data_IF_737969615668
#
_entry.id   IF_737969615668
#
_cell.length_a   1.000
_cell.length_b   1.000
_cell.length_c   1.000
_cell.angle_alpha   90.00
_cell.angle_beta   90.00
_cell.angle_gamma   90.00
#
_symmetry.space_group_name_H-M   'P 1'
#
loop_
_entity.id
_entity.type
_entity.pdbx_description
1 polymer ?
#
# COMPACT_ATOMS: atom_id res chain seq x y z
N UNK A 1 -5.81 4.01 -18.71
CA UNK A 1 -6.48 3.18 -17.72
C UNK A 1 -5.92 2.34 -18.06
N UNK A 2 -5.67 2.22 -16.66
CA UNK A 2 -4.68 1.26 -15.71
C UNK A 2 -5.80 0.19 -15.64
N UNK A 3 -5.72 -1.07 -16.15
CA UNK A 3 -6.24 -2.54 -15.85
C UNK A 3 -6.37 -3.32 -14.53
N UNK A 4 -7.27 -2.70 -13.69
CA UNK A 4 -7.11 -3.55 -12.14
C UNK A 4 -6.65 -5.09 -12.16
N UNK A 5 -6.38 -5.16 -11.44
CA UNK A 5 -5.80 -7.07 -11.48
C UNK A 5 -6.50 -7.36 -10.00
N UNK A 6 -7.24 -8.34 -10.20
CA UNK A 6 -7.99 -9.07 -8.68
C UNK A 6 -7.57 -10.50 -8.74
N UNK A 7 -7.67 -10.39 -7.14
CA UNK A 7 -6.89 -11.54 -6.52
C UNK A 7 -8.25 -12.42 -6.30
N UNK A 8 -7.71 -13.84 -6.31
CA UNK A 8 -9.01 -14.47 -5.49
C UNK A 8 -8.76 -14.51 -3.77
N UNK A 9 -10.42 -14.40 -3.57
CA UNK A 9 -10.44 -14.58 -2.17
C UNK A 9 -11.34 -15.49 -2.10
N UNK A 10 -11.43 -15.91 -0.59
CA UNK A 10 -12.22 -16.59 -0.11
C UNK A 10 -13.28 -15.99 1.17
N UNK A 11 -14.49 -16.52 1.94
CA UNK A 11 -14.98 -16.26 2.76
C UNK A 11 -13.72 -16.04 4.10
N UNK A 12 -13.92 -15.09 4.84
CA UNK A 12 -13.24 -14.59 5.98
C UNK A 12 -13.59 -15.66 6.94
N UNK A 13 -12.07 -17.02 7.11
CA UNK A 13 -11.97 -17.59 8.66
C UNK A 13 -12.83 -17.76 9.79
N UNK A 14 -12.46 -16.26 10.17
CA UNK A 14 -12.65 -15.55 11.57
C UNK A 14 -14.37 -15.40 12.06
N UNK A 15 -15.00 -14.56 10.58
CA UNK A 15 -16.20 -14.61 11.01
C UNK A 15 -17.28 -15.00 10.23
N UNK A 16 -16.50 -16.38 9.06
CA UNK A 16 -17.07 -17.41 8.02
C UNK A 16 -17.78 -16.18 7.05
N UNK A 17 -17.80 -14.85 6.75
CA UNK A 17 -17.77 -14.23 5.70
C UNK A 17 -19.44 -13.11 6.26
N UNK A 18 -19.76 -13.48 7.61
CA UNK A 18 -20.69 -12.41 8.27
C UNK A 18 -20.10 -10.84 8.01
N UNK A 19 -18.91 -10.45 8.52
CA UNK A 19 -18.07 -9.13 8.32
C UNK A 19 -17.85 -8.86 9.98
N UNK A 20 -19.04 -9.91 10.56
CA UNK A 20 -19.28 -9.21 12.07
C UNK A 20 -18.85 -10.28 13.21
N UNK A 21 -18.48 -10.45 14.52
CA UNK A 21 -18.67 -11.05 15.30
C UNK A 21 -20.10 -10.56 16.24
N UNK A 22 -21.28 -10.94 16.41
CA UNK A 22 -21.80 -10.42 17.55
C UNK A 22 -21.41 -10.25 19.06
N UNK A 23 -20.73 -11.47 19.36
CA UNK A 23 -20.09 -11.76 20.86
C UNK A 23 -19.12 -10.22 20.98
N UNK A 24 -18.59 -9.88 19.93
CA UNK A 24 -18.13 -8.60 20.10
C UNK A 24 -18.44 -7.48 19.82
N UNK A 25 -19.52 -7.26 19.83
CA UNK A 25 -20.65 -6.18 19.58
C UNK A 25 -20.17 -4.62 20.31
N UNK A 26 -20.02 -4.89 21.35
CA UNK A 26 -19.52 -3.70 22.47
C UNK A 26 -18.30 -3.75 22.11
N UNK A 27 -17.31 -4.10 21.42
CA UNK A 27 -15.86 -3.29 20.64
C UNK A 27 -15.99 -3.07 19.37
N UNK A 28 -15.93 -1.84 19.06
CA UNK A 28 -16.18 -1.45 17.54
C UNK A 28 -17.66 -2.06 16.74
N UNK A 29 -18.07 -1.87 17.54
CA UNK A 29 -19.95 -2.25 17.10
C UNK A 29 -19.81 -3.88 16.44
N UNK A 30 -18.75 -4.46 16.96
CA UNK A 30 -18.40 -6.30 16.22
C UNK A 30 -18.07 -6.43 15.37
N UNK A 31 -17.31 -5.20 14.38
CA UNK A 31 -16.71 -5.05 13.55
C UNK A 31 -15.32 -6.26 13.66
N UNK A 32 -15.68 -7.27 12.30
CA UNK A 32 -14.49 -8.43 12.69
C UNK A 32 -12.99 -7.96 12.52
N UNK A 33 -12.33 -7.78 13.18
CA UNK A 33 -10.44 -7.22 13.12
C UNK A 33 -9.63 -7.67 12.07
N UNK A 34 -10.39 -9.10 11.40
CA UNK A 34 -9.38 -10.16 10.59
C UNK A 34 -9.69 -9.27 9.21
N UNK A 35 -11.03 -9.12 9.08
CA UNK A 35 -11.12 -8.94 7.47
C UNK A 35 -11.87 -7.18 7.37
N UNK A 36 -11.27 -6.14 8.36
CA UNK A 36 -12.32 -5.44 8.73
C UNK A 36 -13.26 -4.99 8.29
N UNK A 37 -14.47 -6.22 8.48
CA UNK A 37 -15.91 -6.09 7.87
C UNK A 37 -16.00 -6.39 6.42
N UNK A 38 -14.66 -6.94 5.29
CA UNK A 38 -14.95 -7.34 4.09
C UNK A 38 -15.47 -8.15 3.60
N UNK A 39 -15.88 -9.11 4.62
CA UNK A 39 -16.28 -10.64 4.77
C UNK A 39 -15.13 -11.64 4.04
N UNK A 40 -13.92 -10.92 3.27
CA UNK A 40 -13.22 -11.79 2.45
C UNK A 40 -11.77 -11.84 3.27
N UNK A 41 -11.04 -12.85 2.87
CA UNK A 41 -9.84 -12.71 2.57
C UNK A 41 -8.91 -13.33 1.59
N UNK A 42 -8.34 -12.84 0.75
CA UNK A 42 -6.86 -13.67 0.05
C UNK A 42 -7.06 -14.96 0.69
N UNK A 43 -7.74 -15.46 -0.42
CA UNK A 43 -7.19 -17.08 -0.49
C UNK A 43 -5.90 -17.73 -0.72
N UNK A 44 -5.22 -19.08 -0.41
CA UNK A 44 -4.18 -19.33 -0.34
C UNK A 44 -2.79 -19.13 -1.43
N UNK A 45 -3.57 -19.05 -2.53
CA UNK A 45 -3.07 -19.14 -4.22
C UNK A 45 -3.41 -17.47 -3.96
N UNK A 46 -4.17 -16.81 -4.07
CA UNK A 46 -4.70 -14.94 -4.06
C UNK A 46 -3.81 -14.59 -2.96
N UNK A 47 -3.26 -15.09 -1.99
CA UNK A 47 -2.12 -14.31 -0.95
C UNK A 47 -0.72 -14.80 -1.90
N UNK A 48 -0.30 -15.75 -2.28
CA UNK A 48 0.63 -16.27 -3.12
C UNK A 48 0.97 -15.55 -4.23
N UNK A 49 0.18 -14.60 -4.48
CA UNK A 49 -0.52 -14.10 -6.37
C UNK A 49 0.12 -12.27 -5.50
N UNK A 50 -0.70 -12.09 -4.87
CA UNK A 50 -0.64 -10.73 -3.94
C UNK A 50 0.74 -10.50 -3.59
N UNK A 51 1.50 -11.41 -2.80
CA UNK A 51 2.61 -11.63 -2.47
C UNK A 51 4.04 -10.92 -3.77
N UNK A 52 3.80 -11.99 -4.77
CA UNK A 52 4.71 -11.94 -5.86
C UNK A 52 4.45 -10.67 -6.95
N UNK A 53 3.05 -10.04 -6.74
CA UNK A 53 2.88 -8.85 -7.39
C UNK A 53 3.84 -7.74 -6.41
N UNK A 54 3.23 -7.63 -5.22
CA UNK A 54 3.88 -6.69 -4.27
C UNK A 54 5.81 -6.78 -4.56
N UNK A 55 6.25 -7.81 -4.26
CA UNK A 55 7.94 -7.82 -4.50
C UNK A 55 8.40 -7.35 -5.98
N UNK A 56 7.71 -7.55 -7.12
CA UNK A 56 7.78 -7.36 -8.74
C UNK A 56 7.20 -5.84 -8.72
N UNK A 57 6.35 -5.52 -8.12
CA UNK A 57 6.37 -3.74 -8.11
C UNK A 57 7.40 -2.55 -7.22
N UNK A 58 7.53 -3.51 -5.82
CA UNK A 58 8.87 -3.25 -5.69
C UNK A 58 10.31 -3.36 -5.98
N UNK A 59 10.15 -4.13 -6.80
CA UNK A 59 11.32 -4.17 -7.28
C UNK A 59 11.87 -3.37 -8.94
N UNK A 60 10.72 -2.87 -9.73
CA UNK A 60 10.78 -2.03 -10.43
C UNK A 60 10.38 -0.61 -10.33
N UNK A 61 9.64 -0.04 -9.30
CA UNK A 61 9.45 0.86 -8.45
C UNK A 61 9.56 1.44 -7.36
N UNK A 62 10.05 0.44 -6.92
CA UNK A 62 10.81 0.64 -5.54
C UNK A 62 11.83 2.04 -5.58
N UNK A 63 11.92 2.75 -4.67
CA UNK A 63 12.91 3.89 -4.95
C UNK A 63 12.96 3.81 -2.98
N UNK A 64 14.16 4.64 -2.79
CA UNK A 64 14.65 4.78 -1.51
C UNK A 64 14.03 6.35 -1.34
N UNK A 65 13.55 6.70 -0.41
CA UNK A 65 12.81 8.04 0.21
C UNK A 65 13.75 9.08 -0.41
N UNK A 66 15.22 9.16 -0.29
CA UNK A 66 16.17 10.01 -0.67
C UNK A 66 16.20 10.33 -2.06
N UNK A 67 15.54 9.20 -3.04
CA UNK A 67 16.04 9.40 -4.39
C UNK A 67 14.60 9.74 -5.20
N UNK A 68 13.82 10.52 -3.92
CA UNK A 68 12.45 10.83 -4.94
C UNK A 68 12.45 12.60 -4.84
N UNK A 69 11.97 12.87 -6.04
CA UNK A 69 12.44 14.34 -6.96
C UNK A 69 10.98 14.74 -7.11
N UNK A 70 11.04 16.43 -7.02
CA UNK A 70 9.39 17.25 -6.74
C UNK A 70 9.24 16.55 -8.71
N UNK A 71 8.20 16.99 -8.05
CA UNK A 71 7.34 16.54 -9.64
C UNK A 71 7.01 15.04 -9.81
N UNK A 72 7.85 14.13 -9.20
CA UNK A 72 7.68 12.40 -9.24
C UNK A 72 5.83 12.29 -9.13
N UNK A 73 5.51 11.43 -9.56
CA UNK A 73 4.35 10.65 -9.23
C UNK A 73 4.43 9.47 -8.27
N UNK A 74 4.10 9.52 -6.81
CA UNK A 74 4.25 8.39 -5.95
C UNK A 74 2.70 7.60 -6.35
N UNK A 75 2.68 6.67 -5.73
CA UNK A 75 1.34 5.64 -5.40
C UNK A 75 1.60 5.26 -4.43
N UNK A 76 0.32 6.33 -3.84
CA UNK A 76 0.01 6.48 -2.88
C UNK A 76 -1.12 5.47 -1.91
N UNK A 77 -1.42 4.30 -0.78
CA UNK A 77 -2.68 3.74 -1.04
C UNK A 77 -3.34 3.27 -2.14
N UNK A 78 -2.80 3.37 -3.03
CA UNK A 78 -3.04 2.82 -4.64
C UNK A 78 -3.95 4.02 -5.15
N UNK A 79 -3.17 5.20 -4.90
CA UNK A 79 -3.28 6.60 -5.82
C UNK A 79 -2.44 7.00 -6.29
N UNK A 80 -2.60 7.37 -6.95
CA UNK A 80 -1.26 8.41 -7.71
C UNK A 80 -1.61 10.20 -7.04
N UNK A 81 -0.51 10.22 -6.56
CA UNK A 81 -0.20 11.55 -6.12
C UNK A 81 1.07 11.97 -7.09
N UNK A 82 1.42 13.06 -7.15
CA UNK A 82 2.01 14.16 -7.39
C UNK A 82 2.78 14.87 -5.91
N UNK A 83 4.49 14.91 -6.20
CA UNK A 83 4.96 15.72 -5.18
C UNK A 83 5.18 16.58 -5.38
N UNK A 84 4.56 17.69 -4.64
CA UNK A 84 4.74 19.41 -4.99
C UNK A 84 5.84 20.04 -4.46
N UNK A 85 6.16 19.27 -3.14
CA UNK A 85 7.63 19.89 -2.25
C UNK A 85 7.83 18.43 -1.54
N UNK A 86 9.38 18.59 -1.13
CA UNK A 86 9.85 17.80 -0.38
C UNK A 86 10.99 18.36 0.64
N UNK A 87 10.63 17.88 1.82
CA UNK A 87 11.26 18.92 3.15
C UNK A 87 12.00 17.60 3.56
N UNK A 88 13.35 17.54 3.93
CA UNK A 88 14.50 17.06 4.87
C UNK A 88 14.41 17.39 6.17
N UNK A 89 13.99 16.77 7.02
CA UNK A 89 14.27 16.95 8.53
C UNK A 89 15.02 16.15 9.05
N UNK A 90 16.54 16.23 9.61
CA UNK A 90 17.18 15.03 10.51
C UNK A 90 17.01 15.14 11.54
N UNK A 91 16.22 14.27 12.44
CA UNK A 91 16.13 14.24 13.78
C UNK A 91 16.50 13.54 14.83
N UNK A 92 17.37 13.31 15.51
CA UNK A 92 17.99 12.41 16.69
C UNK A 92 16.65 11.78 17.41
N UNK A 93 16.80 10.47 17.20
CA UNK A 93 15.66 9.82 18.03
C UNK A 93 16.57 8.46 18.48
N UNK A 94 15.96 8.77 19.32
CA UNK A 94 16.58 7.36 20.41
C UNK A 94 15.57 7.54 21.95
N UNK A 95 16.50 6.73 22.92
CA UNK A 95 16.51 6.62 24.44
C UNK A 95 17.51 7.23 25.27
N UNK A 96 17.22 8.59 25.71
CA UNK A 96 17.83 8.87 26.10
C UNK A 96 18.53 8.54 27.43
N UNK A 97 18.08 7.53 28.37
CA UNK A 97 18.20 6.48 29.12
C UNK A 97 19.48 5.53 28.77
N UNK A 98 19.41 4.82 27.73
CA UNK A 98 20.14 4.04 27.12
C UNK A 98 21.81 4.53 26.58
N UNK A 99 21.72 6.00 26.44
CA UNK A 99 22.78 6.55 25.21
C UNK A 99 22.42 6.14 24.14
N UNK A 100 21.96 5.22 23.29
CA UNK A 100 21.77 5.27 21.78
C UNK A 100 20.88 5.94 21.11
N UNK A 101 21.64 7.47 20.83
CA UNK A 101 21.11 8.33 20.09
C UNK A 101 21.15 7.73 18.99
N UNK A 102 20.61 7.97 17.17
CA UNK A 102 20.79 7.62 16.60
C UNK A 102 19.81 9.11 15.53
N UNK A 103 21.38 9.29 14.83
CA UNK A 103 20.41 10.47 13.81
C UNK A 103 19.27 9.29 12.53
N UNK A 104 18.23 9.79 12.53
CA UNK A 104 17.54 9.94 11.64
C UNK A 104 17.39 10.68 10.64
N UNK A 105 16.94 10.41 9.43
CA UNK A 105 17.02 11.73 8.18
C UNK A 105 15.17 10.95 8.34
N UNK A 106 14.65 12.42 8.22
CA UNK A 106 13.19 12.15 7.98
C UNK A 106 12.85 12.78 6.86
N UNK A 107 12.47 12.52 5.39
CA UNK A 107 11.70 12.89 4.28
C UNK A 107 10.31 13.09 4.66
N UNK A 108 9.69 14.35 4.40
CA UNK A 108 8.13 14.56 4.55
C UNK A 108 7.81 15.29 2.68
N UNK A 109 7.00 14.05 2.12
CA UNK A 109 6.40 14.03 1.24
C UNK A 109 5.40 15.23 1.41
N UNK A 110 4.85 16.17 0.61
CA UNK A 110 3.86 17.45 0.47
C UNK A 110 2.97 17.00 -1.01
N UNK A 111 1.36 16.43 -0.94
CA UNK A 111 1.08 16.38 -2.18
C UNK A 111 -0.15 17.19 -1.91
N UNK A 112 -0.51 17.67 -2.75
CA UNK A 112 -1.77 18.44 -3.24
C UNK A 112 -3.30 17.16 -3.61
N UNK A 113 -3.87 17.36 -1.93
CA UNK A 113 -4.84 16.83 -2.48
C UNK A 113 -6.39 17.70 -3.30
N UNK A 114 -7.25 16.58 -3.99
CA UNK A 114 -8.37 17.14 -4.62
C UNK A 114 -9.13 18.31 -4.04
N UNK A 115 -9.03 18.67 -2.79
CA UNK A 115 -9.49 19.10 -2.11
C UNK A 115 -8.78 20.95 -1.93
N UNK A 116 -7.79 20.92 -2.61
CA UNK A 116 -6.41 21.91 -2.78
C UNK A 116 -6.01 21.95 -0.76
N UNK A 117 -5.92 20.84 -0.56
CA UNK A 117 -5.31 21.12 0.67
C UNK A 117 -3.89 20.21 0.56
N UNK A 118 -2.63 20.30 1.10
CA UNK A 118 -1.40 19.88 1.34
C UNK A 118 -1.94 18.59 2.05
N UNK A 119 -1.71 17.18 2.10
CA UNK A 119 -1.25 16.02 2.67
C UNK A 119 0.26 16.11 2.97
N UNK A 120 0.67 15.94 4.01
CA UNK A 120 1.64 15.31 4.39
C UNK A 120 1.81 13.93 5.31
N UNK A 121 2.97 12.83 4.67
CA UNK A 121 2.93 11.33 4.58
C UNK A 121 4.78 11.40 5.15
N UNK A 122 4.56 11.15 6.93
CA UNK A 122 5.90 11.06 6.92
C UNK A 122 6.17 9.29 6.84
N UNK A 123 7.56 9.53 5.55
CA UNK A 123 8.30 8.18 5.47
C UNK A 123 9.31 8.04 6.12
N UNK A 124 9.59 7.43 7.28
CA UNK A 124 10.96 7.03 7.93
C UNK A 124 11.68 6.00 6.69
N UNK A 125 12.69 6.82 6.77
CA UNK A 125 13.82 6.07 5.30
C UNK A 125 12.83 4.94 4.61
N UNK A 126 11.74 5.42 4.24
CA UNK A 126 11.03 4.33 3.78
C UNK A 126 10.89 3.90 2.47
N UNK A 127 11.36 2.84 1.87
CA UNK A 127 10.47 2.52 0.58
C UNK A 127 9.52 3.05 0.02
N UNK A 128 9.88 4.06 -0.93
CA UNK A 128 8.31 4.49 -1.81
C UNK A 128 8.35 3.87 -3.31
N UNK A 129 7.30 3.62 -3.51
CA UNK A 129 6.80 3.85 -4.93
C UNK A 129 6.57 4.34 -5.78
N UNK A 130 7.38 4.58 -6.81
CA UNK A 130 6.95 5.34 -8.29
C UNK A 130 6.01 4.94 -8.64
N UNK A 131 4.41 5.77 -9.32
CA UNK A 131 3.97 5.78 -10.13
C UNK A 131 4.27 5.27 -11.61
N UNK A 132 4.18 3.79 -12.16
CA UNK A 132 4.34 3.77 -13.22
C UNK A 132 2.98 2.89 -14.14
N UNK A 133 2.07 3.70 -14.38
CA UNK A 133 0.96 2.96 -15.02
C UNK A 133 1.33 1.66 -16.24
N UNK A 134 2.24 1.74 -17.11
CA UNK A 134 2.87 0.76 -17.74
C UNK A 134 3.91 -0.18 -17.29
N UNK A 135 4.41 0.08 -16.33
CA UNK A 135 4.77 -1.07 -15.46
C UNK A 135 3.95 -1.39 -14.88
N UNK A 136 3.08 -1.20 -13.93
CA UNK A 136 2.24 -1.65 -13.20
C UNK A 136 1.33 -2.43 -13.50
N UNK A 137 0.45 -2.09 -15.39
CA UNK A 137 -0.29 -3.09 -16.31
C UNK A 137 0.65 -4.03 -16.74
N UNK A 138 1.96 -4.03 -17.14
CA UNK A 138 3.12 -5.13 -16.98
C UNK A 138 3.00 -6.25 -16.34
N UNK A 139 3.53 -5.70 -14.82
CA UNK A 139 3.69 -6.52 -13.53
C UNK A 139 2.13 -7.36 -13.57
N UNK A 140 1.37 -6.71 -13.50
CA UNK A 140 -0.14 -7.51 -13.69
C UNK A 140 -0.30 -8.34 -14.28
N UNK A 141 -0.36 -8.29 -15.40
CA UNK A 141 -0.12 -9.31 -16.25
C UNK A 141 0.51 -10.74 -16.30
N UNK A 142 2.00 -9.94 -15.82
CA UNK A 142 2.85 -11.47 -15.69
C UNK A 142 2.39 -12.44 -14.49
N UNK A 143 1.76 -11.55 -13.45
CA UNK A 143 0.93 -12.15 -12.54
C UNK A 143 -0.01 -13.12 -12.66
N UNK A 144 -0.67 -12.38 -13.44
CA UNK A 144 -2.11 -12.93 -14.12
C UNK A 144 -1.92 -14.58 -14.66
N UNK A 145 -0.59 -14.19 -15.63
CA UNK A 145 -0.24 -15.37 -16.63
C UNK A 145 0.15 -16.37 -15.81
N UNK A 146 1.04 -16.32 -14.24
CA UNK A 146 1.95 -17.08 -13.86
C UNK A 146 0.93 -17.62 -12.36
N UNK A 147 -0.25 -16.93 -12.13
CA UNK A 147 -0.74 -17.43 -10.80
C UNK A 147 -2.38 -17.74 -10.61
N UNK A 148 -2.26 -18.62 -11.23
CA UNK A 148 -4.15 -18.84 -11.29
C UNK A 148 -5.25 -18.21 -9.90
N UNK A 149 -4.41 -17.58 -8.94
CA UNK A 149 -5.15 -16.86 -7.85
C UNK A 149 -5.23 -15.49 -8.18
N UNK A 150 -5.04 -15.13 -9.84
CA UNK A 150 -5.54 -13.77 -10.34
C UNK A 150 -5.54 -13.72 -11.15
N UNK A 151 -6.33 -12.39 -11.62
CA UNK A 151 -6.87 -11.96 -13.19
C UNK A 151 -6.84 -10.60 -13.32
N UNK A 152 -6.92 -10.46 -14.46
CA UNK A 152 -6.89 -9.18 -14.58
C UNK A 152 -8.54 -8.77 -15.03
N UNK A 153 -8.88 -7.64 -15.00
CA UNK A 153 -10.37 -6.69 -14.52
C UNK A 153 -10.55 -6.97 -16.19
N UNK A 154 -11.54 -7.34 -16.88
CA UNK A 154 -12.08 -6.63 -18.25
C UNK A 154 -11.72 -5.19 -17.96
N UNK A 155 -11.19 -4.15 -18.85
CA UNK A 155 -11.44 -2.65 -18.94
C UNK A 155 -13.05 -2.37 -19.29
N UNK A 156 -13.50 -1.49 -18.06
CA UNK A 156 -14.94 -0.82 -17.47
C UNK A 156 -14.71 -0.09 -19.31
N UNK A 157 -15.67 -0.64 -20.13
CA UNK A 157 -16.18 -0.06 -21.20
C UNK A 157 -16.84 1.32 -20.86
#
# INVERSE_FOLDING_TARGET
>A
MTTPITFETEPCGRCGGTGRLEQYGHVAGGVCAKCGGSKVQLSRRGRAAHRAYELALDARLGLRADQVEEGQVLNEDGRPRCIDQIETETTTTGMAITGDLRTVTVIRFFTRQDNGRYGSAHRPESRVRRYDPQVEAEVAAQIAARYSGATLAAPAT
#
